data_IF_384680021211
#
_entry.id   IF_384680021211
#
_cell.length_a   1.000
_cell.length_b   1.000
_cell.length_c   1.000
_cell.angle_alpha   90.00
_cell.angle_beta   90.00
_cell.angle_gamma   90.00
#
_symmetry.space_group_name_H-M   'P 1'
#
loop_
_entity.id
_entity.type
_entity.pdbx_description
1 polymer ?
#
# COMPACT_ATOMS: atom_id res chain seq x y z
N UNK A 1 42.92 31.21 64.74
CA UNK A 1 42.90 29.62 63.61
C UNK A 1 41.29 29.59 63.03
N UNK A 2 41.29 29.63 62.09
CA UNK A 2 39.90 29.96 60.80
C UNK A 2 40.10 28.98 59.77
N UNK A 3 38.78 27.99 59.89
CA UNK A 3 38.86 27.02 59.55
C UNK A 3 37.69 27.44 57.81
N UNK A 4 38.81 27.28 56.97
CA UNK A 4 37.42 27.32 55.33
C UNK A 4 37.18 25.93 55.35
N UNK A 5 35.58 25.95 55.10
CA UNK A 5 34.71 24.89 54.28
C UNK A 5 34.44 25.21 52.77
N UNK A 6 35.21 24.54 51.91
CA UNK A 6 34.90 24.44 50.75
C UNK A 6 33.77 23.58 50.35
N UNK A 7 32.91 24.62 49.99
CA UNK A 7 31.91 23.74 49.46
C UNK A 7 31.64 23.32 48.18
N UNK A 8 31.98 22.22 47.61
CA UNK A 8 32.23 21.68 45.89
C UNK A 8 30.47 21.19 45.97
N UNK A 9 30.16 22.37 44.87
CA UNK A 9 29.04 22.58 44.22
C UNK A 9 29.13 20.99 42.82
N UNK A 10 28.65 20.27 42.79
CA UNK A 10 28.42 18.86 41.96
C UNK A 10 27.14 19.76 41.11
N UNK A 11 28.01 20.08 39.79
CA UNK A 11 27.06 20.28 38.76
C UNK A 11 26.41 19.04 37.81
N UNK A 12 25.02 18.88 38.23
CA UNK A 12 24.68 17.57 37.79
C UNK A 12 24.16 18.65 36.15
N UNK A 13 25.07 17.77 35.44
CA UNK A 13 25.06 17.75 33.75
C UNK A 13 23.81 16.51 33.24
N UNK A 14 22.74 17.40 33.27
CA UNK A 14 21.17 16.18 32.78
C UNK A 14 21.99 16.01 31.29
N UNK A 15 22.06 14.84 30.98
CA UNK A 15 22.65 14.36 29.70
C UNK A 15 21.38 14.45 29.43
N UNK A 16 20.82 15.28 28.25
CA UNK A 16 19.97 15.15 26.93
C UNK A 16 20.36 14.48 25.70
N UNK A 17 19.97 13.21 25.84
CA UNK A 17 20.69 12.15 24.52
C UNK A 17 19.17 12.31 23.36
N UNK A 18 19.41 13.33 22.24
CA UNK A 18 18.26 13.33 21.32
C UNK A 18 17.80 11.81 21.43
N UNK A 19 16.52 12.23 21.46
CA UNK A 19 15.70 11.07 21.54
C UNK A 19 15.80 10.26 19.70
N UNK A 20 16.71 9.67 19.50
CA UNK A 20 16.55 9.11 18.05
C UNK A 20 15.24 8.21 17.62
N UNK A 21 14.99 9.09 16.38
CA UNK A 21 13.62 9.10 16.02
C UNK A 21 13.51 7.39 15.28
N UNK A 22 13.22 6.51 16.17
CA UNK A 22 12.39 5.21 15.06
C UNK A 22 12.47 4.87 13.67
N UNK A 23 13.00 4.76 12.92
CA UNK A 23 12.89 4.62 11.38
C UNK A 23 11.34 4.38 11.18
N UNK A 24 10.35 4.99 10.43
CA UNK A 24 8.88 4.69 10.19
C UNK A 24 9.09 3.53 9.55
N UNK A 25 7.52 2.49 9.73
CA UNK A 25 7.57 1.55 8.72
C UNK A 25 6.83 1.82 7.74
N UNK A 26 7.12 0.48 6.59
CA UNK A 26 6.55 0.82 5.45
C UNK A 26 5.22 1.62 5.18
N UNK A 27 4.19 1.03 6.37
CA UNK A 27 2.94 1.61 6.30
C UNK A 27 2.57 3.13 6.80
N UNK A 28 3.43 3.49 7.75
CA UNK A 28 3.54 5.06 8.36
C UNK A 28 3.97 5.78 7.25
N UNK A 29 5.22 5.36 6.05
CA UNK A 29 5.45 5.58 4.94
C UNK A 29 4.47 6.47 3.84
N UNK A 30 3.77 5.05 3.92
CA UNK A 30 2.76 4.95 2.78
C UNK A 30 1.49 5.67 2.73
N UNK A 31 1.26 6.27 4.50
CA UNK A 31 -0.11 6.69 4.58
C UNK A 31 -0.66 7.64 4.03
N UNK A 32 0.23 8.98 4.18
CA UNK A 32 -0.05 9.97 2.93
C UNK A 32 -0.82 9.58 1.64
N UNK A 33 -0.13 8.44 0.78
CA UNK A 33 -0.74 8.20 -0.24
C UNK A 33 -2.14 7.78 0.43
N UNK A 34 -2.45 6.60 0.53
CA UNK A 34 -3.39 5.54 0.85
C UNK A 34 -4.32 7.31 1.18
N UNK A 35 -4.39 7.97 2.34
CA UNK A 35 -5.23 9.49 2.45
C UNK A 35 -5.60 9.69 0.96
N UNK A 36 -4.41 10.16 -0.17
CA UNK A 36 -4.76 10.64 -1.08
C UNK A 36 -5.92 9.62 -2.00
N UNK A 37 -5.59 8.61 -1.76
CA UNK A 37 -6.62 7.79 -2.58
C UNK A 37 -8.05 7.43 -1.73
N UNK A 38 -8.01 7.57 -0.60
CA UNK A 38 -9.41 7.84 0.11
C UNK A 38 -9.86 8.38 -0.51
N UNK A 39 -9.06 9.72 -0.84
CA UNK A 39 -10.07 11.47 -1.19
C UNK A 39 -10.46 11.31 -2.66
N UNK A 40 -9.68 10.71 -3.06
CA UNK A 40 -10.05 10.21 -5.14
C UNK A 40 -9.60 10.62 -5.13
N UNK A 41 -8.04 11.67 -4.81
CA UNK A 41 -6.91 11.85 -5.67
C UNK A 41 -6.36 11.33 -5.74
N UNK A 42 -5.89 10.91 -6.95
CA UNK A 42 -5.04 9.75 -7.51
C UNK A 42 -3.90 10.07 -8.01
N UNK A 43 -3.69 11.26 -8.47
CA UNK A 43 -2.73 12.21 -9.48
C UNK A 43 -1.61 12.27 -8.30
N UNK A 44 -2.33 12.72 -7.02
CA UNK A 44 -1.68 13.38 -5.33
C UNK A 44 -1.34 11.94 -5.09
N UNK A 45 -1.91 10.84 -5.10
CA UNK A 45 -0.98 9.53 -4.91
C UNK A 45 -0.17 8.84 -5.57
N UNK A 46 -0.20 9.29 -6.69
CA UNK A 46 1.39 8.78 -7.70
C UNK A 46 2.38 9.62 -7.24
N UNK A 47 2.08 10.76 -6.66
CA UNK A 47 3.48 11.68 -6.66
C UNK A 47 3.70 11.57 -5.14
N UNK A 48 3.08 11.59 -4.06
CA UNK A 48 3.60 11.02 -2.78
C UNK A 48 4.19 9.51 -2.23
N UNK A 49 4.25 8.54 -3.85
CA UNK A 49 4.45 6.97 -3.90
C UNK A 49 5.66 7.37 -4.73
N UNK A 50 5.65 8.13 -5.46
CA UNK A 50 6.74 8.51 -5.83
C UNK A 50 8.18 9.29 -5.27
N UNK A 51 7.71 10.17 -4.73
CA UNK A 51 8.93 10.81 -3.05
C UNK A 51 9.13 9.27 -2.38
N UNK A 52 7.73 8.39 -1.73
CA UNK A 52 7.99 7.54 -0.97
C UNK A 52 9.18 6.41 -1.20
N UNK A 53 9.16 6.23 -2.86
CA UNK A 53 10.15 5.53 -3.20
C UNK A 53 10.64 4.01 -2.46
N UNK A 54 9.35 3.59 -2.04
CA UNK A 54 9.24 2.08 -1.63
C UNK A 54 9.07 1.24 -2.65
N UNK A 55 10.35 0.77 -3.59
CA UNK A 55 9.93 -0.28 -4.84
C UNK A 55 10.09 -1.68 -3.94
N UNK A 56 10.64 -1.67 -2.84
CA UNK A 56 10.33 -3.10 -2.37
C UNK A 56 9.20 -3.60 -1.88
N UNK A 57 8.19 -2.77 -1.70
CA UNK A 57 6.66 -2.87 -1.44
C UNK A 57 5.62 -3.37 -2.18
N UNK A 58 5.31 -4.81 -1.54
CA UNK A 58 4.22 -5.00 -2.26
C UNK A 58 3.03 -3.95 -2.57
N UNK A 59 2.94 -3.38 -1.38
CA UNK A 59 1.67 -2.52 -0.51
C UNK A 59 1.92 -1.17 -1.69
N UNK A 60 3.65 -0.65 -2.06
CA UNK A 60 3.60 0.54 -2.76
C UNK A 60 3.04 0.31 -4.16
N UNK A 61 3.66 -1.23 -5.05
CA UNK A 61 3.18 -1.50 -6.13
C UNK A 61 1.96 -1.48 -6.04
N UNK A 62 0.99 -1.77 -5.21
CA UNK A 62 0.13 -2.10 -5.34
C UNK A 62 -1.27 -0.62 -5.41
N UNK A 63 -0.57 -0.02 -4.47
CA UNK A 63 -1.15 1.23 -4.63
C UNK A 63 -0.65 2.54 -5.65
N UNK A 64 0.17 2.21 -6.11
CA UNK A 64 0.98 2.47 -8.23
C UNK A 64 -0.13 2.02 -8.56
N UNK A 65 -0.57 1.20 -8.82
CA UNK A 65 -1.00 0.44 -9.75
C UNK A 65 -2.94 0.21 -9.76
N UNK A 66 -3.11 0.65 -8.78
CA UNK A 66 -4.21 0.88 -8.54
C UNK A 66 -4.80 2.54 -8.42
N UNK A 67 -3.90 3.70 -8.24
CA UNK A 67 -3.62 4.45 -8.65
C UNK A 67 -4.04 5.53 -10.45
N UNK A 68 -2.79 4.45 -10.82
CA UNK A 68 -2.96 4.61 -12.27
C UNK A 68 -4.17 3.80 -12.62
N UNK A 69 -4.67 3.02 -12.27
CA UNK A 69 -6.09 2.27 -12.52
C UNK A 69 -7.02 3.40 -12.45
N UNK A 70 -6.85 3.93 -11.22
CA UNK A 70 -8.35 5.19 -11.13
C UNK A 70 -8.19 6.71 -11.58
N UNK A 71 -7.05 7.00 -11.61
CA UNK A 71 -7.07 8.26 -12.15
C UNK A 71 -7.68 8.71 -13.63
N UNK A 72 -8.04 9.90 -13.72
CA UNK A 72 -9.12 10.75 -14.99
C UNK A 72 -8.65 10.01 -15.99
N UNK A 73 -7.50 9.80 -15.86
CA UNK A 73 -7.05 8.95 -17.45
C UNK A 73 -6.09 8.21 -17.10
N UNK A 74 -7.00 6.68 -17.19
CA UNK A 74 -6.37 5.33 -16.54
C UNK A 74 -5.34 5.09 -17.39
N UNK A 75 -4.28 4.77 -16.80
CA UNK A 75 -3.49 4.21 -17.47
C UNK A 75 -2.58 2.42 -16.76
N UNK A 76 -3.77 1.55 -17.72
CA UNK A 76 -4.29 0.45 -17.39
C UNK A 76 -3.23 -0.40 -18.00
N UNK A 77 -2.38 -0.24 -19.05
CA UNK A 77 -0.99 -0.86 -19.59
C UNK A 77 0.03 -0.50 -18.08
N UNK A 78 0.26 0.39 -17.73
CA UNK A 78 1.61 0.88 -16.52
C UNK A 78 0.83 0.16 -15.27
N UNK A 79 -0.49 0.09 -14.92
CA UNK A 79 -1.07 -0.52 -13.28
C UNK A 79 -0.78 -1.84 -13.25
N UNK A 80 -1.31 -2.16 -14.91
CA UNK A 80 -0.91 -4.29 -14.89
C UNK A 80 0.58 -4.64 -14.49
N UNK A 81 1.68 -3.92 -15.14
CA UNK A 81 3.15 -4.23 -14.13
C UNK A 81 3.44 -3.72 -12.59
N UNK A 82 2.70 -3.22 -11.98
CA UNK A 82 2.64 -2.97 -11.07
C UNK A 82 1.96 -3.19 -10.27
N UNK A 83 0.71 -4.12 -10.49
CA UNK A 83 0.30 -5.74 -9.58
C UNK A 83 0.72 -6.37 -10.19
N UNK A 84 1.56 -6.53 -11.38
CA UNK A 84 2.04 -7.86 -11.50
C UNK A 84 4.10 -7.98 -10.69
N UNK A 85 4.38 -6.77 -10.13
CA UNK A 85 5.45 -6.41 -9.35
C UNK A 85 4.69 -6.67 -7.75
N UNK A 86 3.54 -6.42 -7.52
CA UNK A 86 2.83 -6.64 -6.32
C UNK A 86 3.45 -8.61 -6.09
N UNK A 87 2.36 -8.71 -6.95
CA UNK A 87 2.45 -10.61 -7.21
C UNK A 87 3.75 -10.92 -6.99
N UNK A 88 4.67 -10.67 -7.71
CA UNK A 88 6.16 -11.13 -7.49
C UNK A 88 6.81 -10.77 -6.38
N UNK A 89 6.39 -9.64 -5.23
CA UNK A 89 6.88 -9.87 -4.30
C UNK A 89 6.38 -10.02 -3.32
N UNK A 90 5.07 -10.52 -3.18
CA UNK A 90 3.94 -11.38 -1.99
C UNK A 90 2.79 -11.86 -3.28
N UNK A 91 2.91 -12.87 -3.38
CA UNK A 91 2.32 -13.79 -4.24
C UNK A 91 0.91 -13.97 -3.38
N UNK A 92 0.63 -13.95 -2.41
CA UNK A 92 -0.85 -13.76 -1.30
C UNK A 92 -1.31 -12.46 -1.43
N UNK A 93 -0.80 -11.09 -1.76
CA UNK A 93 -0.80 -9.83 -1.34
C UNK A 93 -2.62 -9.68 -1.94
N UNK A 94 -3.63 -9.85 -1.08
CA UNK A 94 -4.77 -9.70 -1.16
C UNK A 94 -5.68 -8.60 -1.83
N UNK A 95 -5.36 -6.90 -1.77
CA UNK A 95 -5.95 -5.85 -2.63
C UNK A 95 -4.72 -6.02 -4.46
N UNK A 96 -3.73 -6.84 -3.88
CA UNK A 96 -3.00 -6.41 -5.25
C UNK A 96 -3.72 -7.87 -6.59
N UNK A 97 -3.68 -9.03 -5.61
CA UNK A 97 -4.67 -10.11 -6.37
C UNK A 97 -7.02 -9.52 -6.83
N UNK A 98 -7.20 -8.31 -5.92
CA UNK A 98 -8.28 -7.91 -6.01
C UNK A 98 -8.25 -7.36 -7.24
N UNK A 99 -7.52 -6.35 -6.87
CA UNK A 99 -7.10 -4.73 -8.40
C UNK A 99 -7.12 -5.48 -9.77
N UNK A 100 -6.01 -6.48 -9.53
CA UNK A 100 -5.62 -6.52 -10.45
C UNK A 100 -6.51 -7.79 -11.64
N UNK A 101 -7.63 -8.54 -10.38
CA UNK A 101 -8.51 -9.14 -11.30
C UNK A 101 -9.69 -8.10 -11.96
N UNK A 102 -10.09 -6.92 -11.26
CA UNK A 102 -10.48 -5.85 -11.43
C UNK A 102 -10.10 -5.59 -12.93
N UNK A 103 -8.73 -4.84 -12.96
CA UNK A 103 -8.26 -4.55 -14.15
C UNK A 103 -8.50 -5.86 -15.21
N UNK A 104 -8.00 -7.14 -15.06
CA UNK A 104 -8.52 -7.80 -16.15
C UNK A 104 -9.83 -7.71 -16.76
N UNK A 105 -11.35 -7.73 -15.97
CA UNK A 105 -12.14 -7.28 -16.29
C UNK A 105 -12.04 -6.35 -17.39
N UNK A 106 -11.23 -5.51 -17.06
CA UNK A 106 -11.74 -4.01 -18.09
C UNK A 106 -10.85 -4.21 -19.26
N UNK A 107 -10.19 -5.19 -19.44
CA UNK A 107 -9.55 -5.55 -20.59
C UNK A 107 -10.30 -7.05 -21.50
N UNK A 108 -11.61 -7.29 -20.85
CA UNK A 108 -11.92 -8.54 -21.29
C UNK A 108 -11.63 -9.81 -20.84
N UNK A 109 -10.66 -9.84 -19.83
CA UNK A 109 -10.36 -10.92 -20.20
C UNK A 109 -10.81 -11.87 -18.70
N UNK A 110 -11.64 -11.94 -18.67
CA UNK A 110 -12.54 -12.62 -17.54
C UNK A 110 -11.86 -14.46 -17.22
N UNK A 111 -11.06 -15.21 -18.31
CA UNK A 111 -10.65 -16.28 -17.23
C UNK A 111 -9.09 -16.23 -16.42
N UNK A 112 -8.13 -14.99 -16.53
CA UNK A 112 -7.67 -14.71 -16.03
C UNK A 112 -8.02 -13.79 -14.57
N UNK A 113 -9.62 -12.95 -14.71
CA UNK A 113 -9.74 -12.20 -13.53
C UNK A 113 -10.14 -13.42 -12.28
N UNK A 114 -10.89 -14.99 -13.19
CA UNK A 114 -11.37 -15.81 -12.22
C UNK A 114 -9.73 -16.65 -11.68
N UNK A 115 -9.01 -16.52 -12.18
CA UNK A 115 -7.63 -17.25 -11.63
C UNK A 115 -7.08 -16.37 -10.49
N UNK A 116 -7.39 -14.96 -10.38
CA UNK A 116 -7.30 -13.82 -9.81
C UNK A 116 -8.16 -14.68 -8.26
N UNK A 117 -9.34 -14.74 -8.55
CA UNK A 117 -10.28 -14.89 -7.77
C UNK A 117 -9.95 -16.39 -7.27
N UNK A 118 -9.38 -17.25 -7.97
CA UNK A 118 -8.96 -18.27 -6.95
C UNK A 118 -7.93 -18.33 -6.07
N UNK A 119 -6.74 -17.48 -6.42
CA UNK A 119 -5.64 -17.02 -5.61
C UNK A 119 -6.17 -16.86 -4.15
N UNK A 120 -6.62 -15.32 -4.61
CA UNK A 120 -7.55 -14.71 -3.48
C UNK A 120 -8.09 -15.45 -2.52
N UNK A 121 -8.99 -16.50 -3.01
CA UNK A 121 -9.88 -17.18 -1.63
C UNK A 121 -8.81 -18.18 -1.18
N UNK A 122 -7.69 -19.26 -2.23
CA UNK A 122 -6.82 -19.47 -0.77
C UNK A 122 -6.15 -18.58 0.02
N UNK A 123 -6.12 -17.17 -0.39
CA UNK A 123 -5.10 -16.70 0.78
C UNK A 123 -6.47 -15.59 1.77
N UNK A 124 -7.56 -16.17 1.76
CA UNK A 124 -8.38 -15.34 2.26
C UNK A 124 -9.03 -16.75 3.10
N UNK A 125 -8.60 -17.52 4.14
CA UNK A 125 -8.68 -18.80 4.21
C UNK A 125 -10.48 -18.71 5.18
N UNK A 126 -10.75 -17.31 6.04
CA UNK A 126 -11.94 -17.15 6.71
C UNK A 126 -12.41 -16.50 6.08
N UNK A 127 -12.44 -15.85 4.89
CA UNK A 127 -13.27 -14.58 3.54
C UNK A 127 -12.52 -13.42 4.02
N UNK A 128 -12.51 -12.69 3.33
CA UNK A 128 -12.05 -10.98 3.17
C UNK A 128 -12.81 -10.41 2.18
N UNK A 129 -12.86 -8.94 2.51
CA UNK A 129 -13.44 -8.11 1.47
C UNK A 129 -12.92 -8.02 0.59
N UNK A 130 -11.80 -8.00 0.26
CA UNK A 130 -11.45 -8.12 -1.58
C UNK A 130 -11.36 -9.41 -2.10
N UNK A 131 -12.01 -10.75 -1.35
CA UNK A 131 -12.49 -12.08 -2.20
C UNK A 131 -13.53 -11.56 -2.32
N UNK A 132 -15.31 -10.79 -1.34
CA UNK A 132 -16.40 -10.42 -2.25
C UNK A 132 -16.14 -9.77 -2.86
N UNK A 133 -15.50 -8.56 -2.88
CA UNK A 133 -15.77 -7.43 -4.13
C UNK A 133 -14.79 -7.62 -5.54
N UNK A 134 -14.48 -9.07 -5.25
CA UNK A 134 -13.95 -9.49 -6.64
C UNK A 134 -14.97 -10.63 -7.27
N UNK A 135 -15.43 -11.12 -6.39
CA UNK A 135 -16.28 -11.87 -6.84
C UNK A 135 -17.77 -11.41 -7.46
N UNK A 136 -17.67 -10.17 -6.62
CA UNK A 136 -18.77 -9.11 -6.98
C UNK A 136 -18.88 -8.68 -8.27
N UNK A 137 -17.37 -8.11 -8.67
CA UNK A 137 -17.08 -7.77 -10.33
C UNK A 137 -16.98 -8.41 -11.09
N UNK A 138 -16.52 -9.78 -10.95
CA UNK A 138 -17.19 -10.64 -11.91
C UNK A 138 -18.45 -11.26 -11.78
N UNK A 139 -18.86 -11.42 -10.83
CA UNK A 139 -20.72 -11.63 -11.61
C UNK A 139 -21.31 -10.12 -12.72
N UNK A 140 -21.13 -8.89 -12.05
CA UNK A 140 -21.15 -7.82 -12.84
C UNK A 140 -21.13 -7.79 -14.16
N UNK A 141 -19.43 -8.18 -14.23
CA UNK A 141 -19.17 -8.52 -15.71
C UNK A 141 -20.06 -9.60 -16.62
N UNK A 142 -20.37 -10.39 -15.32
CA UNK A 142 -21.15 -11.80 -16.46
C UNK A 142 -22.92 -11.33 -17.26
N UNK A 143 -22.96 -10.46 -16.54
CA UNK A 143 -24.49 -10.10 -16.39
C UNK A 143 -24.70 -9.11 -17.16
N UNK A 144 -23.81 -8.12 -18.06
CA UNK A 144 -23.38 -6.93 -18.89
C UNK A 144 -24.34 -8.12 -20.19
N UNK A 145 -25.39 -7.32 -20.90
CA UNK A 145 -25.30 -8.27 -22.15
C UNK A 145 -24.26 -7.83 -23.11
N UNK A 146 -24.29 -8.47 -23.74
CA UNK A 146 -23.13 -8.64 -24.93
C UNK A 146 -23.32 -8.00 -26.42
#
# INVERSE_FOLDING_TARGET
MASLFFCSFFACAADSSPAQATPKSVAEILLPARNAIKAGNYEKAIDLLTEADQKKSADWHNLMGYSLRKKAVPNLIEAEKYYITALNLDTTHRGALEYYGELLLLKNDLVAAEKMLARLDKACMFGCEELQDLKKSIQQYKAKPR
#
